data_IF_774437530957
#
_entry.id   IF_774437530957
#
_cell.length_a   1.000
_cell.length_b   1.000
_cell.length_c   1.000
_cell.angle_alpha   90.00
_cell.angle_beta   90.00
_cell.angle_gamma   90.00
#
_symmetry.space_group_name_H-M   'P 1'
#
loop_
_entity.id
_entity.type
_entity.pdbx_description
1 polymer ?
#
# COMPACT_ATOMS: atom_id res chain seq x y z
N UNK A 1 28.37 7.99 8.19
CA UNK A 1 29.10 7.26 9.79
C UNK A 1 27.85 7.21 10.75
N UNK A 2 28.29 6.45 11.80
CA UNK A 2 27.29 5.91 12.84
C UNK A 2 27.56 5.38 14.58
N UNK A 3 27.50 5.76 15.13
CA UNK A 3 27.84 4.44 16.63
C UNK A 3 27.67 3.07 16.16
N UNK A 4 28.71 2.33 15.80
CA UNK A 4 28.14 1.11 15.47
C UNK A 4 28.00 0.19 16.92
N UNK A 5 28.15 0.60 17.66
CA UNK A 5 28.46 -0.18 19.26
C UNK A 5 26.87 0.16 20.19
N UNK A 6 26.42 1.16 19.54
CA UNK A 6 24.93 1.03 19.95
C UNK A 6 24.07 0.02 19.31
N UNK A 7 23.58 -0.49 20.29
CA UNK A 7 22.85 -1.92 20.35
C UNK A 7 21.29 -1.68 19.33
N UNK A 8 20.71 -0.48 19.18
CA UNK A 8 19.51 -0.11 18.96
C UNK A 8 18.54 0.07 19.54
N UNK A 9 17.58 -0.70 19.01
CA UNK A 9 15.78 -1.51 20.04
C UNK A 9 16.58 -2.64 20.84
N UNK A 10 16.18 -2.73 22.15
CA UNK A 10 16.35 -3.48 22.42
C UNK A 10 15.13 -4.58 23.20
N UNK A 11 15.43 -6.10 22.31
CA UNK A 11 14.13 -6.20 23.62
C UNK A 11 14.27 -7.15 24.70
N UNK A 12 13.66 -6.91 25.64
CA UNK A 12 13.38 -7.60 26.81
C UNK A 12 14.13 -9.25 26.38
N UNK A 13 15.09 -9.36 27.89
CA UNK A 13 15.72 -11.03 28.15
C UNK A 13 14.84 -11.99 27.55
N UNK A 14 14.91 -12.80 26.89
CA UNK A 14 13.82 -13.82 26.42
C UNK A 14 13.29 -13.63 24.78
N UNK A 15 13.03 -15.00 24.58
CA UNK A 15 12.22 -14.97 23.61
C UNK A 15 10.52 -14.46 23.34
N UNK A 16 10.42 -13.51 24.77
CA UNK A 16 8.96 -13.33 25.03
C UNK A 16 8.61 -11.62 24.09
N UNK A 17 8.46 -11.44 23.09
CA UNK A 17 8.13 -10.13 22.15
C UNK A 17 7.11 -9.77 22.66
N UNK A 18 7.53 -8.34 22.51
CA UNK A 18 6.50 -7.05 23.28
C UNK A 18 6.01 -6.24 21.90
N UNK A 19 5.65 -5.46 22.55
CA UNK A 19 4.60 -4.52 21.44
C UNK A 19 5.42 -2.84 21.89
N UNK A 20 6.33 -2.65 21.01
CA UNK A 20 7.03 -1.47 21.04
C UNK A 20 6.16 -0.15 20.70
N UNK A 21 5.75 0.69 21.35
CA UNK A 21 5.25 2.25 21.21
C UNK A 21 5.86 2.96 20.57
N UNK A 22 5.73 3.57 19.24
CA UNK A 22 6.51 4.30 18.27
C UNK A 22 7.48 5.45 18.51
N UNK A 23 6.38 6.13 19.32
CA UNK A 23 7.24 7.30 20.03
C UNK A 23 8.18 7.16 20.85
N UNK A 24 7.52 6.19 21.82
CA UNK A 24 8.75 5.95 23.15
C UNK A 24 9.96 5.43 22.28
N UNK A 25 9.96 4.56 21.19
CA UNK A 25 10.96 3.91 20.83
C UNK A 25 12.00 4.97 19.97
N UNK A 26 11.10 5.62 19.01
CA UNK A 26 12.35 7.07 18.78
C UNK A 26 12.49 7.99 19.53
N UNK A 27 11.84 8.32 20.88
CA UNK A 27 12.45 8.91 21.78
C UNK A 27 13.41 8.18 22.29
N UNK A 28 13.95 7.20 22.88
CA UNK A 28 15.25 5.95 23.25
C UNK A 28 16.31 6.43 22.56
N UNK A 29 15.86 5.90 20.59
CA UNK A 29 16.85 6.56 19.74
C UNK A 29 17.41 7.38 19.33
N UNK A 30 17.14 8.87 19.54
CA UNK A 30 17.65 9.86 19.69
C UNK A 30 18.65 9.48 20.29
N UNK A 31 18.88 9.55 20.76
CA UNK A 31 20.84 9.22 22.35
C UNK A 31 21.55 8.82 20.97
N UNK A 32 21.47 7.59 19.98
CA UNK A 32 22.07 7.30 19.11
C UNK A 32 23.16 8.35 17.83
N UNK A 33 23.93 8.31 17.96
CA UNK A 33 25.27 9.22 16.73
C UNK A 33 24.90 9.01 15.11
N UNK A 34 24.08 9.73 14.57
CA UNK A 34 24.75 9.65 13.43
C UNK A 34 24.75 10.45 12.71
N UNK A 35 26.00 10.79 11.24
CA UNK A 35 26.86 11.90 10.71
C UNK A 35 26.79 11.55 9.08
N UNK A 36 26.80 12.66 8.62
CA UNK A 36 28.01 12.48 7.36
C UNK A 36 29.21 13.35 7.71
N UNK A 37 30.27 12.43 7.44
CA UNK A 37 31.52 12.92 7.10
C UNK A 37 31.71 12.91 5.68
N UNK A 38 32.77 13.96 5.48
CA UNK A 38 32.98 14.59 4.81
C UNK A 38 34.67 13.98 4.33
N UNK A 39 35.11 13.35 3.02
CA UNK A 39 36.41 13.00 2.78
C UNK A 39 37.30 14.12 1.56
N UNK A 40 38.24 14.40 1.70
CA UNK A 40 39.17 15.12 0.57
C UNK A 40 39.29 13.82 -0.77
N UNK A 41 39.96 14.53 -1.97
CA UNK A 41 40.54 13.86 -3.19
C UNK A 41 41.16 12.33 -2.46
N UNK A 42 41.80 12.49 -1.89
CA UNK A 42 42.83 11.24 -1.46
C UNK A 42 42.69 10.26 -0.47
N UNK A 43 40.85 10.29 0.26
CA UNK A 43 40.10 9.59 1.17
C UNK A 43 40.29 10.14 2.73
N UNK A 44 41.05 11.22 2.75
CA UNK A 44 41.16 11.36 4.57
C UNK A 44 40.46 12.39 4.66
N UNK A 45 39.85 11.58 6.08
CA UNK A 45 38.81 12.65 6.91
C UNK A 45 38.63 14.00 7.07
N UNK A 46 37.71 14.83 6.48
CA UNK A 46 38.22 16.56 6.84
C UNK A 46 36.95 17.07 8.09
N UNK A 47 35.79 16.54 8.31
CA UNK A 47 34.94 16.69 9.18
C UNK A 47 33.47 16.16 9.46
N UNK A 48 32.81 16.09 10.10
CA UNK A 48 31.79 15.28 10.09
C UNK A 48 30.73 16.63 10.77
N UNK A 49 29.49 16.15 10.01
CA UNK A 49 28.01 16.97 10.18
C UNK A 49 27.09 15.60 10.62
N UNK A 50 26.61 15.73 11.72
CA UNK A 50 25.85 15.16 12.88
C UNK A 50 25.15 16.54 13.31
N UNK A 51 23.73 16.17 12.54
CA UNK A 51 23.18 17.01 12.32
C UNK A 51 21.63 17.10 13.79
N UNK A 52 22.04 16.67 14.54
CA UNK A 52 21.47 16.60 16.08
C UNK A 52 22.50 18.16 16.57
N UNK A 53 23.58 17.98 16.41
CA UNK A 53 24.47 18.55 17.31
C UNK A 53 24.41 20.31 16.37
N UNK A 54 24.29 20.31 14.88
CA UNK A 54 24.79 21.38 14.12
C UNK A 54 23.51 22.94 14.67
N UNK A 55 24.42 23.59 14.30
CA UNK A 55 23.70 24.83 14.40
C UNK A 55 23.99 25.30 13.08
N UNK A 56 23.27 25.13 11.58
CA UNK A 56 23.13 25.81 10.58
C UNK A 56 22.48 26.91 10.52
N UNK A 57 22.94 27.65 9.16
CA UNK A 57 22.26 28.50 8.88
C UNK A 57 22.29 28.38 6.91
N UNK A 58 21.19 29.76 6.95
CA UNK A 58 20.60 29.32 5.72
C UNK A 58 21.73 30.54 4.61
N UNK A 59 21.98 30.10 3.55
CA UNK A 59 22.78 30.60 2.55
C UNK A 59 22.04 32.18 2.60
N UNK A 60 23.07 33.02 2.11
CA UNK A 60 22.00 34.01 1.83
C UNK A 60 22.68 34.12 0.43
N UNK A 61 21.23 35.18 -0.70
CA UNK A 61 21.21 35.09 -1.92
C UNK A 61 21.61 36.40 -3.01
N UNK A 62 22.17 36.77 -3.72
CA UNK A 62 22.31 38.07 -4.24
C UNK A 62 20.85 38.11 -4.96
N UNK A 63 20.92 39.51 -5.82
CA UNK A 63 19.56 39.57 -6.40
C UNK A 63 18.81 38.96 -7.30
N UNK A 64 19.88 38.07 -8.09
CA UNK A 64 19.68 37.20 -8.93
C UNK A 64 18.96 36.11 -8.29
N UNK A 65 18.85 35.72 -7.12
CA UNK A 65 18.75 34.64 -6.40
C UNK A 65 19.72 33.57 -6.51
N UNK A 66 21.33 33.89 -6.68
CA UNK A 66 21.73 32.87 -6.50
C UNK A 66 22.54 33.15 -4.88
N UNK A 67 23.47 31.71 -5.01
CA UNK A 67 24.19 32.10 -3.66
C UNK A 67 25.33 32.39 -3.03
N UNK A 68 25.02 33.54 -2.82
CA UNK A 68 26.50 33.95 -2.08
C UNK A 68 27.96 33.32 -1.68
N UNK A 69 28.83 33.63 -2.53
CA UNK A 69 30.13 32.15 -2.55
C UNK A 69 30.84 32.69 -3.09
N UNK A 70 31.93 32.43 -2.38
CA UNK A 70 33.62 32.49 -2.22
C UNK A 70 34.46 31.34 -2.53
N UNK A 71 35.56 31.13 -2.63
CA UNK A 71 36.22 29.97 -2.83
C UNK A 71 36.87 29.75 -1.59
N UNK A 72 37.48 30.95 -0.93
CA UNK A 72 38.17 30.76 0.51
C UNK A 72 36.90 31.43 1.37
N UNK A 73 35.89 32.69 0.91
CA UNK A 73 35.55 33.17 2.34
C UNK A 73 33.82 31.82 3.00
N UNK A 74 33.69 31.28 1.51
CA UNK A 74 32.83 29.92 1.77
C UNK A 74 31.29 31.15 1.38
N UNK A 75 30.38 30.05 2.27
CA UNK A 75 28.99 30.96 1.73
C UNK A 75 28.42 31.95 2.77
N UNK A 76 28.24 32.90 2.10
CA UNK A 76 27.09 34.43 3.36
C UNK A 76 26.12 33.52 3.77
N UNK A 77 25.87 33.76 4.87
CA UNK A 77 25.23 33.21 5.98
C UNK A 77 24.27 34.44 6.55
N UNK A 78 23.25 33.63 6.69
CA UNK A 78 21.84 34.83 6.78
C UNK A 78 21.76 34.83 8.18
N UNK A 79 22.38 34.20 9.99
CA UNK A 79 22.32 34.22 11.18
C UNK A 79 21.05 32.81 11.17
N UNK A 80 20.19 32.56 10.36
CA UNK A 80 19.19 32.03 10.91
C UNK A 80 19.15 30.41 10.45
N UNK A 81 18.50 29.73 11.01
CA UNK A 81 18.48 28.42 10.86
C UNK A 81 17.42 28.28 9.87
N UNK A 82 17.62 26.78 9.06
CA UNK A 82 16.54 26.59 8.34
C UNK A 82 15.37 26.70 8.60
N UNK A 83 14.14 26.70 8.52
CA UNK A 83 12.54 26.42 8.88
C UNK A 83 12.37 25.05 9.54
N UNK A 84 11.55 24.59 10.32
CA UNK A 84 11.43 23.34 11.05
C UNK A 84 12.67 22.68 11.05
N UNK A 85 13.70 23.38 11.31
CA UNK A 85 15.09 22.56 11.67
C UNK A 85 15.10 21.45 12.95
N UNK A 86 14.68 22.40 14.25
CA UNK A 86 14.80 21.60 15.50
C UNK A 86 13.54 20.93 15.45
N UNK A 87 13.03 20.24 14.46
CA UNK A 87 12.08 18.87 14.55
C UNK A 87 12.69 18.12 13.34
N UNK A 88 13.35 18.36 12.47
CA UNK A 88 14.27 17.22 11.59
C UNK A 88 15.66 17.43 11.89
N UNK A 89 16.23 17.83 12.73
CA UNK A 89 17.51 17.42 13.02
C UNK A 89 18.27 16.39 13.85
N UNK A 90 17.13 15.43 14.30
CA UNK A 90 17.31 14.17 15.02
C UNK A 90 17.01 12.98 14.09
N UNK A 91 16.31 13.49 12.75
CA UNK A 91 16.63 12.30 11.78
C UNK A 91 18.40 11.88 11.18
N UNK A 92 17.95 11.32 10.50
CA UNK A 92 19.71 10.17 10.23
C UNK A 92 20.10 10.40 8.45
N UNK A 93 21.25 10.61 8.12
CA UNK A 93 21.26 11.14 6.63
C UNK A 93 21.22 9.70 6.25
N UNK A 94 20.89 9.16 5.47
CA UNK A 94 21.04 7.84 4.63
C UNK A 94 21.81 7.92 3.11
N UNK A 95 21.56 9.07 2.40
CA UNK A 95 21.79 9.05 1.04
C UNK A 95 22.28 10.63 0.60
N UNK A 96 22.76 10.63 -0.09
CA UNK A 96 23.37 12.02 -0.15
C UNK A 96 23.78 12.14 -2.15
N UNK A 97 23.13 12.87 -2.75
CA UNK A 97 23.10 13.55 -3.85
C UNK A 97 23.78 14.72 -4.79
N UNK A 98 24.85 14.81 -5.49
CA UNK A 98 25.61 16.16 -5.81
C UNK A 98 24.29 16.22 -7.18
N UNK A 99 24.17 17.89 -6.91
CA UNK A 99 22.96 18.59 -8.20
C UNK A 99 24.53 18.38 -9.31
N UNK A 100 23.79 18.26 -10.63
CA UNK A 100 24.77 18.30 -11.92
C UNK A 100 25.23 19.74 -12.05
N UNK A 101 24.14 20.63 -11.75
CA UNK A 101 24.35 21.90 -12.19
C UNK A 101 25.10 22.78 -11.01
N UNK A 102 24.92 22.31 -10.36
CA UNK A 102 25.73 23.02 -8.93
C UNK A 102 26.99 22.31 -7.94
N UNK A 103 28.63 22.17 -8.19
CA UNK A 103 28.50 21.00 -7.48
C UNK A 103 28.99 20.87 -6.19
N UNK A 104 28.75 22.96 -5.34
CA UNK A 104 28.43 22.80 -3.77
C UNK A 104 27.28 22.18 -3.15
N UNK A 105 26.14 21.96 -4.61
CA UNK A 105 25.18 21.61 -3.79
C UNK A 105 24.65 20.13 -3.95
N UNK A 106 24.21 20.36 -3.12
CA UNK A 106 23.51 18.59 -2.59
C UNK A 106 22.07 18.31 -2.21
N UNK A 107 21.82 17.10 -2.22
CA UNK A 107 20.15 16.99 -1.47
C UNK A 107 20.82 15.87 -1.02
N UNK A 108 20.42 15.66 0.64
CA UNK A 108 20.56 14.78 1.51
C UNK A 108 19.43 14.28 1.88
N UNK A 109 18.86 12.62 1.89
CA UNK A 109 18.00 12.08 2.61
C UNK A 109 17.88 12.02 4.03
N UNK A 110 17.42 12.35 4.58
CA UNK A 110 17.07 11.88 5.73
C UNK A 110 15.82 10.96 6.43
N UNK A 111 16.06 10.00 7.61
CA UNK A 111 14.34 9.20 7.55
C UNK A 111 15.04 9.13 9.19
N UNK A 112 13.51 8.77 10.12
CA UNK A 112 13.63 8.43 11.37
C UNK A 112 14.40 7.49 12.07
N UNK A 113 15.10 7.33 13.18
CA UNK A 113 15.93 6.63 13.79
C UNK A 113 15.54 5.40 13.49
N UNK A 114 14.31 4.59 13.93
CA UNK A 114 13.29 3.72 14.25
C UNK A 114 13.42 2.88 12.97
N UNK A 115 13.22 3.71 11.75
CA UNK A 115 13.22 3.07 10.31
C UNK A 115 14.94 2.20 10.67
N UNK A 116 15.99 2.74 10.81
CA UNK A 116 17.13 2.03 10.89
C UNK A 116 17.31 1.03 11.50
N UNK A 117 16.34 0.86 12.77
CA UNK A 117 16.75 -0.19 13.83
C UNK A 117 15.49 -1.40 13.55
N UNK A 118 14.12 -0.35 12.55
CA UNK A 118 12.77 -1.29 12.48
C UNK A 118 13.41 -3.03 12.42
N UNK A 119 14.04 -3.31 11.85
CA UNK A 119 14.60 -5.08 11.97
C UNK A 119 14.73 -5.75 13.37
N UNK A 120 14.86 -4.65 13.91
CA UNK A 120 15.00 -5.43 15.61
C UNK A 120 13.59 -5.55 16.29
N UNK A 121 12.54 -4.99 15.50
CA UNK A 121 11.30 -5.40 16.47
C UNK A 121 10.66 -6.26 15.85
N UNK A 122 10.99 -7.08 15.27
CA UNK A 122 10.60 -8.65 14.77
C UNK A 122 9.44 -8.86 14.58
N UNK A 123 8.32 -7.70 13.67
CA UNK A 123 7.41 -7.67 13.39
C UNK A 123 6.60 -8.61 12.38
N UNK A 124 6.73 -10.15 12.79
CA UNK A 124 6.25 -11.25 11.48
C UNK A 124 4.45 -10.84 11.52
N UNK A 125 4.16 -12.01 9.91
CA UNK A 125 2.94 -11.66 9.46
C UNK A 125 2.64 -13.13 10.07
N UNK A 126 0.97 -12.96 10.14
CA UNK A 126 0.40 -14.26 10.99
C UNK A 126 -0.36 -14.94 10.28
N UNK A 127 -0.27 -16.19 10.46
CA UNK A 127 -0.80 -17.21 9.74
C UNK A 127 -2.36 -17.15 10.38
N UNK A 128 -3.40 -17.57 10.15
CA UNK A 128 -4.46 -18.09 9.93
C UNK A 128 -5.09 -18.72 11.19
N UNK A 129 -5.74 -19.03 12.33
CA UNK A 129 -5.50 -19.55 13.32
C UNK A 129 -6.51 -21.02 12.53
N UNK A 130 -6.46 -22.07 12.85
CA UNK A 130 -6.11 -23.52 12.24
C UNK A 130 -7.93 -24.08 13.51
N UNK A 131 -7.96 -22.71 14.78
CA UNK A 131 -9.09 -23.97 15.58
C UNK A 131 -8.03 -24.86 16.35
N UNK A 132 -8.51 -25.28 17.65
CA UNK A 132 -7.70 -25.70 18.48
C UNK A 132 -7.08 -26.83 18.28
N UNK A 133 -5.41 -27.28 17.95
CA UNK A 133 -5.02 -27.85 17.27
C UNK A 133 -4.42 -28.95 18.67
N UNK A 134 -6.01 -30.04 18.93
CA UNK A 134 -5.41 -30.78 19.70
C UNK A 134 -4.88 -32.25 18.81
N UNK A 135 -3.40 -32.32 19.11
CA UNK A 135 -3.33 -33.90 19.01
C UNK A 135 -4.19 -34.91 19.70
N UNK A 136 -4.83 -35.82 18.85
CA UNK A 136 -5.85 -36.69 18.87
C UNK A 136 -6.78 -36.60 18.88
N UNK A 137 -8.16 -36.83 18.04
CA UNK A 137 -9.10 -37.86 18.09
C UNK A 137 -10.28 -37.18 16.76
N UNK A 138 -10.29 -35.56 16.75
CA UNK A 138 -11.40 -35.42 15.64
C UNK A 138 -10.81 -34.25 14.60
N UNK A 139 -10.13 -34.53 13.38
CA UNK A 139 -9.87 -34.26 12.43
C UNK A 139 -11.01 -32.90 12.03
N UNK A 140 -10.83 -31.55 12.18
CA UNK A 140 -11.75 -30.46 11.46
C UNK A 140 -11.18 -30.52 9.58
N UNK A 141 -12.61 -31.48 8.83
CA UNK A 141 -12.20 -32.12 7.98
C UNK A 141 -11.77 -31.04 6.82
N UNK A 142 -12.16 -29.97 6.94
CA UNK A 142 -12.53 -28.78 5.94
C UNK A 142 -10.98 -27.43 6.49
N UNK A 143 -9.96 -27.91 7.30
CA UNK A 143 -9.03 -26.85 8.06
C UNK A 143 -7.47 -27.69 7.50
N UNK A 144 -7.07 -27.30 6.53
CA UNK A 144 -5.43 -27.74 5.35
C UNK A 144 -4.61 -27.37 6.55
N UNK A 145 -3.37 -27.63 5.92
CA UNK A 145 -2.00 -26.92 6.68
C UNK A 145 -2.15 -25.73 6.40
N UNK A 146 -1.35 -25.23 7.51
CA UNK A 146 -1.11 -23.35 7.77
C UNK A 146 -2.45 -22.79 7.99
N UNK A 147 -3.45 -23.28 8.20
CA UNK A 147 -4.72 -22.83 8.77
C UNK A 147 -5.52 -22.43 7.06
N UNK A 148 -5.13 -23.29 6.09
CA UNK A 148 -6.16 -23.09 5.18
C UNK A 148 -7.42 -23.87 5.15
N UNK A 149 -8.44 -22.65 4.77
CA UNK A 149 -9.92 -23.19 4.40
C UNK A 149 -9.87 -23.72 3.16
N UNK A 150 -10.36 -25.26 3.55
CA UNK A 150 -10.81 -25.89 1.91
C UNK A 150 -11.83 -26.46 1.98
N UNK A 151 -13.11 -26.22 1.29
CA UNK A 151 -14.30 -27.33 1.11
C UNK A 151 -14.89 -27.12 -0.02
N UNK A 152 -15.24 -28.26 -0.20
CA UNK A 152 -16.24 -28.18 -1.98
C UNK A 152 -17.57 -26.89 -1.73
N UNK A 153 -17.95 -26.39 -2.47
CA UNK A 153 -18.77 -25.58 -2.88
C UNK A 153 -20.33 -26.68 -3.40
N UNK A 154 -21.54 -26.66 -2.55
CA UNK A 154 -22.92 -27.02 -2.75
C UNK A 154 -23.60 -26.22 -3.48
N UNK A 155 -24.37 -27.23 -4.01
CA UNK A 155 -25.80 -26.66 -4.51
C UNK A 155 -26.71 -26.30 -3.72
N UNK A 156 -27.07 -24.54 -3.81
CA UNK A 156 -28.05 -23.92 -3.22
C UNK A 156 -29.43 -24.24 -3.81
N UNK A 157 -30.37 -25.28 -2.97
CA UNK A 157 -31.83 -25.60 -3.42
C UNK A 157 -32.25 -24.66 -3.41
N UNK A 158 -32.37 -23.93 -2.64
CA UNK A 158 -33.32 -22.74 -2.52
C UNK A 158 -33.43 -21.48 -3.88
N UNK A 159 -31.85 -21.65 -4.55
CA UNK A 159 -31.47 -20.67 -5.61
C UNK A 159 -31.58 -21.53 -6.74
N UNK A 160 -32.00 -22.71 -6.76
CA UNK A 160 -32.15 -23.57 -7.97
C UNK A 160 -33.05 -23.37 -9.25
N UNK A 161 -33.43 -22.61 -8.83
CA UNK A 161 -34.27 -21.71 -10.35
C UNK A 161 -33.36 -20.16 -10.90
N UNK A 162 -32.10 -20.09 -9.96
CA UNK A 162 -31.17 -18.94 -10.66
C UNK A 162 -30.18 -19.54 -11.50
N UNK A 163 -30.08 -20.90 -12.25
CA UNK A 163 -29.25 -21.68 -12.88
C UNK A 163 -29.79 -20.85 -14.85
N UNK A 164 -28.73 -20.46 -15.33
CA UNK A 164 -28.75 -20.02 -16.38
C UNK A 164 -29.42 -21.13 -17.37
N UNK A 165 -30.40 -20.40 -18.36
CA UNK A 165 -30.92 -21.29 -19.24
C UNK A 165 -30.20 -21.35 -20.73
N UNK A 166 -30.64 -22.52 -21.22
CA UNK A 166 -30.25 -22.32 -23.10
C UNK A 166 -31.17 -21.70 -23.56
N UNK A 167 -30.63 -20.58 -24.31
CA UNK A 167 -31.47 -19.92 -25.37
C UNK A 167 -31.39 -20.55 -26.95
N UNK A 168 -32.71 -20.78 -27.45
CA UNK A 168 -33.00 -21.45 -28.57
C UNK A 168 -32.24 -20.68 -29.70
N UNK A 169 -31.54 -20.88 -30.41
CA UNK A 169 -31.08 -19.89 -31.51
C UNK A 169 -32.52 -20.00 -32.29
N UNK A 170 -32.35 -18.76 -32.79
CA UNK A 170 -33.31 -18.50 -33.84
C UNK A 170 -33.18 -18.36 -35.43
N UNK A 171 -33.61 -20.27 -35.70
CA UNK A 171 -33.42 -20.23 -37.39
C UNK A 171 -35.17 -20.59 -37.63
N UNK A 172 -35.24 -19.65 -38.79
CA UNK A 172 -36.78 -19.59 -39.37
C UNK A 172 -37.49 -20.87 -39.46
N UNK A 173 -38.94 -20.54 -39.18
CA UNK A 173 -40.39 -21.34 -39.44
C UNK A 173 -39.80 -23.29 -38.03
N UNK A 174 -40.82 -23.27 -37.55
CA UNK A 174 -41.26 -24.51 -37.62
C UNK A 174 -40.88 -25.64 -36.61
N UNK A 175 -41.94 -25.69 -35.37
CA UNK A 175 -41.88 -26.58 -34.66
C UNK A 175 -41.27 -27.09 -33.26
N UNK A 176 -42.05 -27.02 -32.35
CA UNK A 176 -41.24 -27.58 -30.96
C UNK A 176 -40.67 -28.62 -30.95
N UNK A 177 -39.66 -28.94 -30.13
CA UNK A 177 -38.94 -30.22 -30.31
C UNK A 177 -38.14 -30.02 -29.30
N UNK A 178 -38.14 -30.85 -28.02
CA UNK A 178 -37.47 -31.32 -26.92
C UNK A 178 -36.16 -32.29 -27.22
N UNK A 179 -34.62 -31.65 -27.72
CA UNK A 179 -33.97 -32.33 -28.67
C UNK A 179 -33.32 -33.29 -27.52
N UNK A 180 -32.96 -34.30 -27.74
CA UNK A 180 -32.19 -35.56 -27.69
C UNK A 180 -31.18 -35.43 -27.91
N UNK A 181 -30.08 -34.57 -27.08
CA UNK A 181 -28.52 -34.72 -27.31
C UNK A 181 -28.05 -34.57 -26.09
N UNK A 182 -27.32 -35.70 -25.76
CA UNK A 182 -26.12 -36.10 -24.23
C UNK A 182 -24.93 -35.33 -24.45
N UNK A 183 -24.63 -34.73 -25.32
CA UNK A 183 -23.17 -34.09 -25.86
C UNK A 183 -23.26 -33.29 -26.56
N UNK A 184 -22.86 -32.01 -26.38
CA UNK A 184 -22.52 -31.03 -28.17
C UNK A 184 -21.78 -31.34 -28.40
N UNK A 185 -22.16 -31.97 -29.73
CA UNK A 185 -20.84 -31.91 -30.66
C UNK A 185 -21.91 -32.84 -31.82
N UNK A 186 -22.54 -32.04 -33.03
CA UNK A 186 -22.63 -32.69 -34.25
C UNK A 186 -23.17 -31.89 -35.20
N UNK A 187 -22.68 -32.39 -36.64
CA UNK A 187 -22.36 -31.38 -37.89
C UNK A 187 -23.42 -31.33 -38.50
N UNK A 188 -24.98 -31.73 -38.25
CA UNK A 188 -26.10 -31.65 -38.75
C UNK A 188 -27.49 -31.09 -37.87
N UNK A 189 -28.10 -30.36 -38.85
CA UNK A 189 -28.80 -29.17 -38.80
C UNK A 189 -29.79 -29.37 -37.71
N UNK A 190 -30.45 -30.59 -37.75
CA UNK A 190 -31.82 -30.84 -36.65
C UNK A 190 -31.56 -30.81 -34.78
N UNK A 191 -30.68 -30.47 -34.54
CA UNK A 191 -30.02 -30.49 -33.30
C UNK A 191 -29.59 -28.99 -32.95
N UNK A 192 -30.38 -28.08 -32.53
CA UNK A 192 -30.10 -26.80 -32.01
C UNK A 192 -29.35 -26.61 -30.81
N UNK A 193 -28.13 -26.03 -31.69
CA UNK A 193 -26.79 -25.81 -30.25
C UNK A 193 -27.95 -24.50 -29.43
N UNK A 194 -27.96 -24.81 -28.12
CA UNK A 194 -28.70 -23.90 -27.14
C UNK A 194 -26.99 -22.78 -26.69
N UNK A 195 -27.13 -21.74 -26.60
CA UNK A 195 -25.89 -21.13 -26.24
C UNK A 195 -26.65 -20.31 -24.55
N UNK A 196 -25.46 -20.47 -23.49
CA UNK A 196 -26.37 -19.99 -21.96
C UNK A 196 -26.16 -18.81 -22.46
N UNK A 197 -27.62 -17.75 -22.19
CA UNK A 197 -27.94 -16.69 -21.92
C UNK A 197 -27.73 -15.83 -20.81
N UNK A 198 -27.21 -14.98 -20.76
CA UNK A 198 -27.24 -13.68 -19.45
C UNK A 198 -27.72 -12.39 -20.15
N UNK A 199 -28.59 -11.84 -19.17
CA UNK A 199 -29.33 -10.19 -19.76
C UNK A 199 -29.17 -9.61 -18.26
N UNK A 200 -29.04 -8.46 -18.52
CA UNK A 200 -29.02 -7.38 -17.54
C UNK A 200 -29.75 -6.34 -18.32
N UNK A 201 -30.71 -6.01 -17.43
CA UNK A 201 -31.70 -4.96 -17.92
C UNK A 201 -32.16 -3.79 -16.76
N UNK A 202 -31.93 -2.45 -17.13
CA UNK A 202 -32.59 -1.62 -15.99
C UNK A 202 -34.21 -1.25 -16.03
N UNK A 203 -34.77 -1.13 -15.64
CA UNK A 203 -36.08 -0.30 -15.42
C UNK A 203 -36.27 0.89 -16.11
N UNK A 204 -36.89 1.29 -16.76
CA UNK A 204 -37.31 2.06 -17.32
C UNK A 204 -37.65 3.20 -16.83
N UNK A 205 -38.64 2.98 -15.35
CA UNK A 205 -39.63 4.36 -15.32
C UNK A 205 -39.12 4.57 -13.11
N UNK A 206 -38.07 3.82 -13.05
CA UNK A 206 -37.72 4.27 -11.55
C UNK A 206 -35.82 4.40 -11.37
N UNK A 207 -35.89 5.79 -10.86
CA UNK A 207 -34.68 5.79 -9.33
C UNK A 207 -35.29 5.60 -8.65
N UNK A 208 -34.74 5.27 -7.48
CA UNK A 208 -34.71 4.96 -5.90
C UNK A 208 -33.71 5.87 -5.24
N UNK A 209 -34.06 6.83 -5.18
CA UNK A 209 -32.91 7.84 -4.73
C UNK A 209 -31.93 8.12 -5.47
N UNK A 210 -32.17 8.54 -6.69
CA UNK A 210 -31.37 8.63 -7.78
C UNK A 210 -30.15 7.69 -8.14
N UNK A 211 -30.87 6.30 -8.04
CA UNK A 211 -30.07 4.98 -8.21
C UNK A 211 -30.76 4.67 -9.23
N UNK A 212 -30.18 4.07 -10.27
CA UNK A 212 -31.18 3.07 -11.45
C UNK A 212 -30.89 1.86 -10.21
N UNK A 213 -32.60 1.19 -10.90
CA UNK A 213 -32.68 0.14 -10.53
C UNK A 213 -33.10 -1.53 -11.23
N UNK A 214 -32.18 -2.02 -11.41
CA UNK A 214 -32.67 -2.99 -12.27
C UNK A 214 -33.83 -3.71 -12.24
N UNK A 215 -33.97 -4.81 -13.39
CA UNK A 215 -35.31 -5.40 -13.13
C UNK A 215 -34.68 -6.87 -13.45
N UNK A 216 -33.36 -7.71 -13.96
CA UNK A 216 -33.18 -8.34 -14.20
C UNK A 216 -31.75 -8.07 -14.10
N UNK A 217 -30.76 -8.92 -13.70
CA UNK A 217 -29.32 -9.13 -13.41
C UNK A 217 -29.06 -10.86 -13.40
N UNK A 218 -28.87 -11.55 -14.36
CA UNK A 218 -27.93 -12.67 -14.49
C UNK A 218 -26.87 -12.73 -14.11
N UNK A 219 -26.32 -12.09 -14.33
CA UNK A 219 -25.05 -11.75 -13.27
C UNK A 219 -24.44 -12.13 -11.83
N UNK A 220 -25.71 -11.72 -11.20
CA UNK A 220 -26.21 -12.02 -9.82
C UNK A 220 -26.56 -13.34 -9.14
N UNK A 221 -27.19 -14.36 -10.33
CA UNK A 221 -27.28 -15.50 -9.74
C UNK A 221 -26.08 -16.34 -9.40
N UNK A 222 -26.44 -16.98 -8.35
CA UNK A 222 -25.78 -17.94 -7.49
C UNK A 222 -26.72 -18.99 -7.11
N UNK A 223 -26.72 -19.79 -7.92
CA UNK A 223 -27.52 -21.08 -7.52
C UNK A 223 -26.53 -22.66 -7.09
N UNK A 224 -25.25 -22.04 -6.70
CA UNK A 224 -24.20 -22.34 -5.90
C UNK A 224 -23.81 -21.82 -4.66
N UNK A 225 -23.37 -21.98 -3.86
CA UNK A 225 -23.25 -21.86 -1.95
C UNK A 225 -21.79 -22.47 -1.70
N UNK A 226 -20.91 -21.54 -0.55
CA UNK A 226 -20.14 -22.09 0.11
C UNK A 226 -20.61 -23.16 1.56
N UNK A 227 -19.90 -24.36 1.67
CA UNK A 227 -20.14 -25.42 1.85
C UNK A 227 -20.57 -24.82 3.58
N UNK A 228 -21.20 -25.36 4.25
CA UNK A 228 -21.03 -25.51 5.45
C UNK A 228 -20.27 -26.45 6.52
N UNK A 229 -19.61 -26.49 7.44
CA UNK A 229 -19.35 -26.83 8.99
C UNK A 229 -19.45 -26.41 10.09
N UNK A 230 -20.16 -27.50 10.86
CA UNK A 230 -20.76 -27.11 12.37
C UNK A 230 -21.95 -26.04 12.41
N UNK A 231 -22.79 -25.86 11.01
CA UNK A 231 -23.74 -24.85 11.56
C UNK A 231 -23.70 -23.59 10.55
N UNK A 232 -22.48 -23.76 10.35
CA UNK A 232 -21.85 -22.26 9.57
C UNK A 232 -20.95 -22.11 8.77
N UNK A 233 -21.50 -21.35 7.82
CA UNK A 233 -21.22 -21.04 6.46
C UNK A 233 -19.15 -20.98 6.55
N UNK A 234 -19.06 -21.62 5.39
CA UNK A 234 -17.40 -21.43 5.75
C UNK A 234 -17.15 -19.92 5.16
N UNK A 235 -16.16 -19.47 5.51
CA UNK A 235 -15.56 -18.60 4.61
C UNK A 235 -14.19 -17.78 5.25
N UNK A 236 -13.82 -16.91 4.45
CA UNK A 236 -12.16 -16.25 4.80
C UNK A 236 -12.65 -14.49 5.32
N UNK A 237 -12.58 -15.08 6.61
CA UNK A 237 -13.09 -13.98 7.62
C UNK A 237 -11.22 -13.42 8.27
N UNK A 238 -11.61 -11.70 8.38
CA UNK A 238 -10.26 -11.18 9.00
C UNK A 238 -9.94 -11.49 10.43
N UNK A 239 -10.54 -11.96 11.23
CA UNK A 239 -10.91 -13.01 12.52
C UNK A 239 -10.27 -13.79 12.41
N UNK A 240 -9.49 -14.71 11.49
CA UNK A 240 -8.88 -16.27 10.83
C UNK A 240 -7.00 -15.36 11.64
N UNK A 241 -6.88 -14.45 11.31
CA UNK A 241 -5.46 -13.66 11.94
C UNK A 241 -5.47 -13.31 13.80
N UNK A 242 -6.85 -13.36 14.25
CA UNK A 242 -6.72 -12.79 15.80
C UNK A 242 -7.53 -11.91 15.73
N UNK A 243 -7.92 -11.32 16.69
CA UNK A 243 -8.17 -9.75 17.18
C UNK A 243 -7.30 -8.97 17.59
N UNK A 244 -7.32 -7.40 17.01
CA UNK A 244 -5.85 -6.81 17.70
C UNK A 244 -7.02 -6.18 18.59
N UNK A 245 -5.57 -6.10 19.70
CA UNK A 245 -5.44 -5.86 21.17
C UNK A 245 -5.51 -4.18 21.29
N UNK A 246 -6.92 -4.21 21.84
CA UNK A 246 -7.48 -2.91 22.42
C UNK A 246 -6.48 -2.15 22.65
N UNK A 247 -6.38 -0.67 22.43
CA UNK A 247 -5.33 0.43 22.60
C UNK A 247 -5.29 1.14 24.11
N UNK A 248 -6.20 1.04 24.63
CA UNK A 248 -6.37 0.98 26.43
C UNK A 248 -5.86 0.43 27.34
N UNK A 249 -5.59 -0.91 27.03
CA UNK A 249 -4.43 -2.05 28.06
C UNK A 249 -3.48 -1.72 28.70
N UNK A 250 -2.91 -1.45 29.93
CA UNK A 250 -2.09 -1.12 30.45
C UNK A 250 -1.66 -2.93 30.51
N UNK A 251 -0.44 -3.39 29.91
CA UNK A 251 -0.01 -4.66 30.76
C UNK A 251 -0.87 -6.00 30.96
N UNK A 252 -2.07 -6.44 30.10
CA UNK A 252 -2.50 -7.29 30.24
C UNK A 252 -2.14 -8.22 30.06
N UNK A 253 -1.34 -9.35 30.06
CA UNK A 253 -0.56 -10.63 29.60
C UNK A 253 -1.52 -11.03 28.65
N UNK A 254 -1.63 -10.96 27.76
CA UNK A 254 -1.98 -11.85 26.29
C UNK A 254 -1.31 -12.84 26.47
N UNK A 255 -2.51 -14.11 26.39
CA UNK A 255 -2.36 -15.53 26.78
C UNK A 255 -1.42 -15.66 25.62
N UNK A 256 -0.25 -16.41 25.92
CA UNK A 256 1.06 -16.39 24.88
C UNK A 256 0.83 -17.18 23.72
N UNK A 257 -0.32 -17.46 23.63
CA UNK A 257 -0.68 -19.06 22.44
C UNK A 257 -1.90 -18.26 21.10
N UNK A 258 -2.50 -17.01 21.52
CA UNK A 258 -3.81 -16.25 20.36
C UNK A 258 -2.83 -15.22 19.51
N UNK A 259 -3.52 -15.69 18.34
CA UNK A 259 -2.84 -15.22 16.92
C UNK A 259 -2.77 -13.96 17.20
N UNK A 260 -1.92 -12.73 16.92
CA UNK A 260 -2.60 -11.97 16.90
C UNK A 260 -2.07 -11.05 15.02
N UNK A 261 -3.30 -10.50 13.99
CA UNK A 261 -3.08 -10.12 13.04
C UNK A 261 -2.20 -9.07 12.72
N UNK A 262 -1.20 -8.90 11.73
CA UNK A 262 -0.21 -8.32 11.43
C UNK A 262 -0.73 -6.66 11.07
N UNK A 263 -0.15 -6.01 11.65
CA UNK A 263 -0.45 -4.89 11.10
C UNK A 263 0.77 -3.73 10.75
N UNK A 264 0.77 -2.56 9.97
CA UNK A 264 1.48 -1.90 9.89
C UNK A 264 1.73 -1.11 11.21
N UNK A 265 3.46 -0.94 10.91
CA UNK A 265 3.92 0.23 12.50
C UNK A 265 3.00 1.55 12.27
N UNK A 266 3.27 2.06 11.63
CA UNK A 266 2.51 3.28 11.33
C UNK A 266 1.20 3.38 10.32
N UNK A 267 -0.09 4.08 10.33
CA UNK A 267 -0.42 4.07 9.36
C UNK A 267 -0.39 5.66 8.54
N UNK A 268 -0.54 5.45 7.01
CA UNK A 268 -0.41 6.85 6.38
C UNK A 268 -1.12 7.82 6.97
N UNK A 269 -1.91 8.13 7.61
CA UNK A 269 -2.48 9.18 8.63
C UNK A 269 -1.69 9.46 9.60
N UNK A 270 -1.12 8.74 10.35
CA UNK A 270 0.02 8.68 11.29
C UNK A 270 1.18 9.76 10.84
N UNK A 271 1.65 9.30 10.03
CA UNK A 271 2.68 9.76 9.29
C UNK A 271 2.63 11.09 8.67
N UNK A 272 1.74 11.41 7.99
CA UNK A 272 1.08 12.70 7.36
C UNK A 272 1.30 13.52 8.47
N UNK A 273 0.06 13.48 9.80
CA UNK A 273 -0.21 14.13 10.56
C UNK A 273 0.93 14.67 11.78
N UNK A 274 2.15 14.10 11.15
CA UNK A 274 4.03 14.58 12.14
C UNK A 274 4.62 14.01 11.41
N UNK A 275 4.56 14.82 9.79
CA UNK A 275 5.81 14.40 8.96
C UNK A 275 7.21 14.92 9.50
N UNK A 276 7.04 16.41 10.54
CA UNK A 276 9.00 16.44 10.79
C UNK A 276 9.38 15.05 11.81
N UNK A 277 8.42 14.46 12.24
CA UNK A 277 9.00 13.25 13.33
C UNK A 277 9.21 11.82 12.16
N UNK A 278 7.87 11.71 11.45
CA UNK A 278 8.01 10.19 11.09
C UNK A 278 7.89 10.15 9.35
N UNK A 279 7.95 11.17 8.54
CA UNK A 279 8.30 11.35 6.84
C UNK A 279 9.81 11.32 6.64
N UNK A 280 10.38 10.83 5.71
CA UNK A 280 11.37 11.00 5.17
C UNK A 280 11.40 12.01 4.75
N UNK A 281 12.64 13.05 4.71
CA UNK A 281 13.10 14.13 4.17
C UNK A 281 13.88 14.95 3.54
N UNK A 282 13.81 15.44 2.57
CA UNK A 282 15.27 16.12 1.77
C UNK A 282 15.53 17.10 2.15
N UNK A 283 17.02 17.19 2.83
CA UNK A 283 17.97 18.43 2.97
C UNK A 283 18.43 19.22 1.74
N UNK A 284 18.23 20.60 1.55
CA UNK A 284 19.23 21.01 0.63
C UNK A 284 20.44 21.55 1.01
N UNK A 285 21.98 20.91 1.23
CA UNK A 285 23.04 21.45 2.07
C UNK A 285 24.07 22.14 0.95
N UNK A 286 24.55 23.02 1.15
CA UNK A 286 25.91 23.38 0.44
C UNK A 286 27.47 22.86 1.39
N UNK A 287 28.16 23.07 0.32
CA UNK A 287 28.88 22.48 1.19
C UNK A 287 30.50 22.63 0.08
N UNK A 288 31.21 23.30 0.82
CA UNK A 288 33.08 23.99 0.50
C UNK A 288 33.84 23.59 1.29
N UNK A 289 34.91 22.40 1.60
CA UNK A 289 35.67 21.99 2.07
C UNK A 289 36.90 22.37 2.27
N UNK A 290 37.24 23.84 1.87
CA UNK A 290 38.32 24.32 1.81
C UNK A 290 37.98 25.47 2.33
N UNK A 291 36.75 26.27 2.34
CA UNK A 291 36.30 27.71 2.64
C UNK A 291 35.92 28.04 4.09
N UNK A 292 36.18 29.00 4.43
CA UNK A 292 35.51 29.58 5.62
C UNK A 292 34.32 29.14 6.28
N UNK A 293 33.35 29.34 5.71
CA UNK A 293 32.08 29.30 6.04
C UNK A 293 32.04 28.02 5.33
N UNK A 294 32.48 26.82 5.38
CA UNK A 294 32.02 25.95 4.31
C UNK A 294 30.68 25.03 4.61
N UNK A 295 29.58 24.98 5.23
CA UNK A 295 28.33 24.85 4.89
C UNK A 295 27.07 25.70 5.52
N UNK A 296 26.64 25.29 4.81
CA UNK A 296 25.25 26.20 4.64
C UNK A 296 23.74 25.36 4.62
N UNK A 297 22.66 25.29 4.77
CA UNK A 297 21.57 24.42 4.67
C UNK A 297 20.71 25.53 4.37
N UNK A 298 20.15 25.39 3.44
CA UNK A 298 19.24 25.89 2.66
C UNK A 298 17.58 25.90 3.23
N UNK A 299 17.22 24.73 2.91
CA UNK A 299 15.60 24.32 3.56
C UNK A 299 15.65 22.54 3.52
N UNK A 300 14.67 22.36 3.80
CA UNK A 300 14.01 20.87 4.53
C UNK A 300 12.79 20.84 3.59
N UNK A 301 12.60 19.53 2.79
CA UNK A 301 11.22 19.54 2.50
C UNK A 301 10.52 17.95 3.01
N UNK A 302 9.86 17.84 2.97
CA UNK A 302 8.84 16.64 3.74
C UNK A 302 8.65 15.68 2.31
N UNK A 303 8.65 14.17 2.45
CA UNK A 303 8.25 13.22 1.09
C UNK A 303 6.77 13.03 2.00
N UNK A 304 5.44 13.45 2.00
CA UNK A 304 4.44 13.50 2.85
C UNK A 304 4.00 12.19 1.60
N UNK A 305 3.75 10.58 2.48
CA UNK A 305 3.16 9.56 1.89
C UNK A 305 1.56 10.22 1.15
N UNK A 306 0.62 11.33 1.73
CA UNK A 306 -0.52 11.52 0.86
C UNK A 306 0.17 12.61 -0.40
N UNK A 307 1.04 12.78 -0.46
CA UNK A 307 1.34 13.64 -1.71
C UNK A 307 1.50 12.30 -2.88
N UNK A 308 1.46 10.93 -2.45
CA UNK A 308 1.47 9.89 -3.36
C UNK A 308 -0.20 9.52 -3.78
N UNK A 309 -0.22 9.14 -2.27
CA UNK A 309 -1.75 8.13 -2.36
C UNK A 309 -2.50 8.87 -2.92
N UNK A 310 -2.49 10.65 -3.28
CA UNK A 310 -3.52 11.09 -3.26
C UNK A 310 -3.79 11.10 -4.99
N UNK A 311 -2.72 10.92 -5.79
CA UNK A 311 -2.30 10.66 -6.84
C UNK A 311 -3.08 8.79 -7.36
N UNK A 312 -3.15 8.20 -6.22
CA UNK A 312 -3.73 6.39 -6.79
C UNK A 312 -4.88 6.79 -7.93
N UNK A 313 -4.91 5.48 -8.40
CA UNK A 313 -6.20 5.53 -9.29
C UNK A 313 -7.43 5.35 -8.74
N UNK A 314 -8.73 5.95 -9.26
CA UNK A 314 -9.58 5.91 -8.07
C UNK A 314 -10.18 4.39 -7.90
N UNK A 315 -9.80 3.44 -8.72
CA UNK A 315 -10.13 1.96 -8.15
C UNK A 315 -9.53 1.55 -7.28
N UNK A 316 -8.19 2.02 -7.07
CA UNK A 316 -7.78 1.75 -5.85
C UNK A 316 -8.26 2.04 -4.27
N UNK A 317 -9.19 2.67 -4.52
CA UNK A 317 -9.99 3.02 -3.39
C UNK A 317 -11.36 1.65 -2.67
N UNK A 318 -11.09 0.82 -3.53
CA UNK A 318 -11.87 -0.33 -3.99
C UNK A 318 -11.53 -1.74 -4.25
N UNK A 319 -9.88 -2.02 -3.87
CA UNK A 319 -9.42 -2.86 -4.25
C UNK A 319 -9.65 -4.40 -4.39
N UNK A 320 -10.58 -4.50 -2.89
CA UNK A 320 -11.65 -6.04 -2.80
C UNK A 320 -12.95 -6.00 -4.51
N UNK A 321 -12.28 -4.83 -5.52
CA UNK A 321 -13.33 -5.36 -6.39
C UNK A 321 -12.29 -5.11 -8.12
N UNK A 322 -13.45 -5.26 -8.83
CA UNK A 322 -12.68 -5.57 -10.49
C UNK A 322 -14.18 -4.58 -11.08
N UNK A 323 -13.23 -5.03 -12.31
CA UNK A 323 -14.14 -4.65 -13.70
C UNK A 323 -14.76 -5.26 -14.03
N UNK A 324 -14.78 -6.89 -13.57
CA UNK A 324 -15.59 -7.80 -13.65
C UNK A 324 -17.08 -7.91 -12.88
N UNK A 325 -16.91 -7.04 -11.74
CA UNK A 325 -17.90 -6.74 -11.13
C UNK A 325 -17.96 -8.14 -10.10
N UNK A 326 -19.81 -8.10 -9.93
CA UNK A 326 -20.72 -9.06 -9.29
C UNK A 326 -20.08 -10.95 -9.11
N UNK A 327 -20.29 -10.76 -10.91
CA UNK A 327 -20.05 -12.31 -11.41
C UNK A 327 -18.50 -12.99 -10.60
N UNK A 328 -17.57 -11.96 -10.68
CA UNK A 328 -16.24 -12.59 -10.24
C UNK A 328 -16.04 -12.62 -9.38
N UNK A 329 -16.30 -11.24 -8.14
CA UNK A 329 -16.76 -11.40 -6.52
C UNK A 329 -17.52 -13.04 -6.25
N UNK A 330 -18.33 -13.07 -6.43
CA UNK A 330 -19.48 -14.17 -6.35
C UNK A 330 -18.77 -15.76 -6.58
N UNK A 331 -18.02 -15.91 -7.80
CA UNK A 331 -17.10 -16.73 -8.12
C UNK A 331 -16.03 -17.18 -7.59
N UNK A 332 -15.34 -15.96 -7.23
CA UNK A 332 -13.99 -16.66 -6.13
C UNK A 332 -14.46 -16.71 -4.88
N UNK A 333 -15.76 -15.67 -4.22
CA UNK A 333 -15.74 -15.82 -2.72
C UNK A 333 -16.11 -17.43 -2.87
N UNK A 334 -17.48 -18.45 -3.28
CA UNK A 334 -17.59 -19.45 -3.06
C UNK A 334 -16.69 -20.49 -3.53
N UNK A 335 -15.41 -19.93 -4.58
CA UNK A 335 -13.68 -21.01 -4.43
C UNK A 335 -13.40 -20.70 -3.41
N UNK A 336 -13.12 -19.98 -2.02
CA UNK A 336 -12.50 -19.47 -1.17
C UNK A 336 -11.52 -18.89 -1.55
N UNK A 337 -11.46 -18.00 -2.95
CA UNK A 337 -10.39 -17.46 -2.94
C UNK A 337 -10.37 -15.82 -2.98
N UNK A 338 -9.35 -15.70 -2.65
CA UNK A 338 -9.50 -13.16 -2.49
C UNK A 338 -10.05 -12.74 -3.65
N UNK A 339 -10.85 -12.06 -3.25
CA UNK A 339 -12.08 -11.31 -4.55
C UNK A 339 -10.80 -9.69 -5.07
N UNK A 340 -11.27 -9.28 -6.31
CA UNK A 340 -10.71 -8.26 -6.56
C UNK A 340 -9.17 -8.19 -6.81
N UNK A 341 -8.57 -6.98 -7.61
CA UNK A 341 -7.79 -7.19 -7.95
C UNK A 341 -6.47 -6.89 -6.64
N UNK A 342 -6.81 -6.35 -5.84
CA UNK A 342 -5.43 -6.01 -4.87
C UNK A 342 -5.86 -6.67 -3.60
N UNK A 343 -6.15 -7.93 -3.26
CA UNK A 343 -6.73 -7.86 -1.93
C UNK A 343 -5.85 -7.94 -0.71
N UNK A 344 -6.09 -7.12 0.30
CA UNK A 344 -5.46 -7.48 1.58
C UNK A 344 -5.20 -8.23 2.46
N UNK A 345 -5.58 -9.37 1.50
CA UNK A 345 -5.26 -10.78 2.39
C UNK A 345 -3.87 -11.54 1.75
N UNK A 346 -3.77 -10.82 0.24
CA UNK A 346 -2.16 -11.22 -0.52
C UNK A 346 -1.32 -10.20 -0.49
N UNK A 347 -1.89 -8.71 0.24
CA UNK A 347 -0.69 -7.81 0.01
C UNK A 347 -1.70 -7.09 1.30
N UNK A 348 -0.88 -7.15 2.27
CA UNK A 348 -1.57 -6.53 3.64
C UNK A 348 -0.81 -5.23 3.76
N UNK A 349 0.77 -5.13 3.29
CA UNK A 349 1.69 -4.28 3.39
C UNK A 349 1.55 -2.39 2.60
N UNK A 350 0.19 -2.56 1.79
CA UNK A 350 -0.47 -1.45 1.81
C UNK A 350 -1.47 -0.71 2.15
N UNK A 351 -2.23 -1.47 2.52
CA UNK A 351 -3.49 -1.09 3.89
C UNK A 351 -2.77 -0.78 5.20
N UNK A 352 -3.72 0.03 5.92
CA UNK A 352 -3.40 0.94 7.23
C UNK A 352 -3.38 -0.11 8.23
N UNK A 353 -4.65 -1.38 8.01
CA UNK A 353 -5.30 -1.74 9.15
C UNK A 353 -4.41 -3.05 8.70
N UNK A 354 -3.71 -3.65 7.93
CA UNK A 354 -3.12 -4.94 7.80
C UNK A 354 -3.75 -5.98 7.61
N UNK A 355 -3.55 -7.13 8.43
CA UNK A 355 -4.72 -8.14 8.06
C UNK A 355 -5.45 -8.17 8.70
N UNK A 356 -6.22 -7.22 9.69
CA UNK A 356 -6.98 -6.69 10.29
C UNK A 356 -8.06 -6.24 9.38
N UNK A 357 -8.59 -6.20 7.97
CA UNK A 357 -9.35 -5.90 6.22
C UNK A 357 -8.80 -7.20 5.76
N UNK A 358 -8.18 -8.08 5.85
CA UNK A 358 -8.12 -9.52 4.83
C UNK A 358 -8.93 -10.34 4.73
N UNK A 359 -9.82 -10.37 4.26
CA UNK A 359 -11.05 -11.00 3.93
C UNK A 359 -11.79 -9.99 2.78
N UNK A 360 -12.99 -10.91 1.96
CA UNK A 360 -13.57 -10.44 1.21
C UNK A 360 -14.78 -9.59 1.28
N UNK A 361 -15.56 -9.20 2.67
CA UNK A 361 -16.33 -7.86 2.68
C UNK A 361 -16.06 -6.85 2.65
N UNK A 362 -16.99 -5.92 2.70
CA UNK A 362 -16.63 -4.66 2.50
C UNK A 362 -16.02 -4.11 2.12
N UNK A 363 -16.55 -4.44 0.65
CA UNK A 363 -15.68 -4.28 -1.28
C UNK A 363 -16.10 -2.49 -1.16
N UNK A 364 -16.88 -2.18 -0.76
CA UNK A 364 -17.73 -0.72 -1.56
C UNK A 364 -18.74 -1.11 -2.34
N UNK A 365 -19.00 -2.26 -2.69
CA UNK A 365 -20.42 -2.28 -3.67
C UNK A 365 -21.19 -3.64 -2.66
N UNK A 366 -22.58 -3.08 -3.10
CA UNK A 366 -23.32 -4.76 -2.18
C UNK A 366 -23.27 -5.46 -2.67
N UNK A 367 -22.98 -6.85 -1.98
CA UNK A 367 -22.45 -8.17 -2.41
C UNK A 367 -23.36 -8.89 -2.21
N UNK A 368 -24.53 -8.55 -0.99
CA UNK A 368 -25.08 -9.59 -0.22
C UNK A 368 -26.61 -8.99 0.28
N UNK A 369 -27.26 -8.24 -0.73
CA UNK A 369 -28.55 -7.58 -0.59
C UNK A 369 -29.29 -8.98 -0.68
N UNK A 370 -30.63 -8.83 0.12
CA UNK A 370 -31.49 -10.12 -0.58
C UNK A 370 -32.16 -10.18 -1.33
N UNK A 371 -32.48 -8.70 -2.14
CA UNK A 371 -32.70 -9.04 -3.91
C UNK A 371 -31.56 -9.18 -4.83
N UNK A 372 -31.34 -10.18 -5.46
CA UNK A 372 -30.44 -9.69 -6.93
C UNK A 372 -30.33 -8.82 -7.73
N UNK A 373 -30.98 -7.98 -7.76
CA UNK A 373 -31.43 -6.81 -8.02
C UNK A 373 -30.77 -6.06 -7.85
N UNK A 374 -30.87 -5.75 -6.11
CA UNK A 374 -29.97 -4.75 -6.08
C UNK A 374 -28.16 -4.73 -5.27
N UNK A 375 -28.29 -5.85 -5.66
CA UNK A 375 -26.59 -6.52 -5.76
C UNK A 375 -25.62 -5.49 -6.97
N UNK A 376 -24.53 -5.16 -6.78
CA UNK A 376 -23.29 -4.58 -7.63
C UNK A 376 -23.63 -3.28 -7.31
N UNK A 377 -24.25 -2.55 -6.83
CA UNK A 377 -24.48 -1.27 -6.70
C UNK A 377 -23.39 -1.01 -5.57
N UNK A 378 -22.79 0.28 -6.04
CA UNK A 378 -22.14 1.07 -5.04
C UNK A 378 -22.72 1.32 -3.77
N UNK A 379 -22.16 1.23 -2.69
CA UNK A 379 -22.25 1.84 -0.90
C UNK A 379 -22.01 3.23 -1.19
N UNK A 380 -22.30 4.34 -0.63
CA UNK A 380 -21.81 5.89 0.23
C UNK A 380 -21.68 5.90 1.63
N UNK A 381 -22.56 5.13 2.37
CA UNK A 381 -22.51 4.41 3.80
C UNK A 381 -20.85 4.43 4.38
N UNK A 382 -20.58 4.91 5.36
CA UNK A 382 -18.99 5.39 5.89
C UNK A 382 -18.90 3.84 6.46
N UNK A 383 -19.93 3.05 6.97
CA UNK A 383 -20.04 1.63 7.80
C UNK A 383 -19.52 0.62 6.73
N UNK A 384 -19.73 1.03 5.23
CA UNK A 384 -19.33 0.08 4.12
C UNK A 384 -18.48 0.20 3.46
N UNK A 385 -17.74 1.19 4.07
CA UNK A 385 -16.45 1.87 2.92
C UNK A 385 -15.23 0.28 3.11
N UNK A 386 -14.69 0.13 1.45
CA UNK A 386 -13.76 -0.46 1.60
C UNK A 386 -12.14 -0.08 1.78
N UNK A 387 -11.65 -0.88 2.85
CA UNK A 387 -10.54 -0.36 2.77
C UNK A 387 -9.50 0.11 1.30
N UNK A 388 -9.28 1.07 1.32
CA UNK A 388 -8.11 1.52 0.30
C UNK A 388 -6.79 1.02 0.29
N UNK A 389 -6.48 1.04 -1.08
CA UNK A 389 -4.48 0.75 -1.48
C UNK A 389 -4.37 2.36 -0.83
N UNK A 390 -3.24 2.12 0.50
CA UNK A 390 -2.38 3.39 1.02
C UNK A 390 -1.18 3.32 0.73
N UNK A 391 0.05 3.80 1.76
CA UNK A 391 1.31 3.90 1.81
C UNK A 391 1.31 4.04 3.31
N UNK A 392 1.71 3.06 3.90
CA UNK A 392 1.71 2.78 5.78
C UNK A 392 3.08 2.47 5.46
N UNK A 393 3.44 2.96 7.21
CA UNK A 393 5.08 2.98 7.15
C UNK A 393 6.05 1.83 6.80
N UNK A 394 5.68 0.41 6.43
CA UNK A 394 6.72 -0.54 5.88
C UNK A 394 7.52 -0.46 4.10
N UNK A 395 5.59 0.00 3.83
CA UNK A 395 5.59 0.26 1.87
C UNK A 395 6.18 1.74 2.24
N UNK A 396 5.97 2.43 2.86
CA UNK A 396 6.24 3.80 2.70
C UNK A 396 8.24 3.86 2.83
N UNK A 397 8.70 3.51 3.56
CA UNK A 397 9.84 3.53 3.72
C UNK A 397 11.18 2.51 2.76
N UNK A 398 9.94 1.15 2.04
CA UNK A 398 10.35 0.89 0.62
C UNK A 398 10.62 1.45 -0.43
N UNK A 399 9.95 2.78 -0.53
CA UNK A 399 9.82 3.65 -1.36
C UNK A 399 10.75 4.98 -1.47
N UNK A 400 11.64 4.78 0.00
CA UNK A 400 12.51 5.41 0.37
C UNK A 400 13.90 5.20 -0.57
N UNK A 401 14.82 5.93 -0.89
CA UNK A 401 15.65 6.09 -2.20
C UNK A 401 16.19 6.08 -2.91
N UNK A 402 17.44 5.97 -3.21
CA UNK A 402 18.10 6.38 -4.93
C UNK A 402 17.59 7.18 -5.55
N UNK A 403 18.13 8.60 -4.95
CA UNK A 403 18.20 9.71 -5.57
C UNK A 403 19.14 10.46 -6.59
N UNK A 404 18.41 10.78 -7.57
CA UNK A 404 18.75 11.48 -8.87
C UNK A 404 18.27 12.79 -9.29
N UNK A 405 19.53 13.21 -9.73
CA UNK A 405 18.90 14.82 -10.35
C UNK A 405 18.78 14.70 -11.79
N UNK A 406 17.58 15.28 -12.36
CA UNK A 406 17.37 15.83 -13.80
C UNK A 406 17.30 17.15 -13.56
N UNK A 407 18.16 18.17 -14.39
CA UNK A 407 17.86 19.60 -14.34
C UNK A 407 17.36 20.21 -12.76
N UNK A 408 16.19 20.55 -12.69
CA UNK A 408 15.93 21.08 -11.07
C UNK A 408 14.75 19.69 -10.46
N UNK A 409 14.79 18.84 -11.30
CA UNK A 409 14.11 17.91 -10.30
C UNK A 409 15.30 16.96 -9.75
N UNK A 410 14.64 16.45 -8.46
CA UNK A 410 15.39 15.66 -7.91
C UNK A 410 14.47 14.24 -7.94
N UNK A 411 14.34 13.07 -8.61
CA UNK A 411 13.89 11.93 -8.46
C UNK A 411 13.93 11.15 -7.19
N UNK A 412 12.75 10.76 -6.43
CA UNK A 412 13.41 9.54 -4.97
C UNK A 412 12.71 8.31 -6.17
N UNK A 413 13.60 7.03 -6.43
CA UNK A 413 12.81 5.86 -7.04
C UNK A 413 12.81 4.80 -5.96
N UNK A 414 13.04 5.11 -4.70
CA UNK A 414 12.95 3.78 -3.63
C UNK A 414 13.56 2.73 -3.82
N UNK A 415 13.70 2.11 -2.56
CA UNK A 415 14.80 0.68 -2.24
C UNK A 415 14.75 -0.41 -2.93
N UNK A 416 15.32 -1.07 -2.33
CA UNK A 416 15.21 -2.63 -2.52
C UNK A 416 13.81 -3.26 -1.60
N UNK A 417 13.06 -2.42 -0.59
CA UNK A 417 12.87 -2.83 0.28
C UNK A 417 13.50 -3.22 1.78
N UNK A 418 14.28 -3.92 1.55
CA UNK A 418 14.91 -4.96 2.67
C UNK A 418 14.90 -3.59 4.24
N UNK A 419 15.16 -2.95 4.24
CA UNK A 419 14.98 -1.24 5.27
C UNK A 419 13.10 -1.91 6.60
N UNK A 420 12.41 -3.04 5.71
CA UNK A 420 11.04 -2.86 6.29
C UNK A 420 10.61 -4.46 6.18
N UNK A 421 11.35 -5.61 5.37
CA UNK A 421 11.23 -6.65 5.04
C UNK A 421 11.16 -7.54 6.01
N UNK A 422 10.00 -7.93 6.34
CA UNK A 422 9.55 -9.34 7.26
C UNK A 422 10.03 -10.51 6.67
N UNK A 423 10.05 -11.38 7.22
CA UNK A 423 10.51 -13.38 6.60
C UNK A 423 9.10 -13.27 5.40
N UNK A 424 8.26 -13.14 5.70
CA UNK A 424 6.90 -13.45 5.04
C UNK A 424 6.14 -11.98 4.53
N UNK A 425 6.69 -11.30 4.61
CA UNK A 425 6.31 -9.71 4.17
C UNK A 425 7.24 -9.02 2.96
N UNK A 426 6.57 -8.35 1.99
CA UNK A 426 7.52 -8.08 0.73
C UNK A 426 7.16 -6.21 0.49
N UNK A 427 7.49 -6.20 1.04
CA UNK A 427 7.17 -4.10 1.17
C UNK A 427 8.38 -3.78 0.02
N UNK A 428 7.29 -3.06 -0.88
CA UNK A 428 8.46 -2.86 -2.19
C UNK A 428 7.32 -1.56 -2.63
N UNK A 429 8.56 -0.62 -3.75
CA UNK A 429 8.28 0.69 -4.12
C UNK A 429 7.47 0.21 -5.46
N UNK A 430 6.19 1.11 -5.28
CA UNK A 430 5.14 1.54 -5.95
C UNK A 430 5.21 2.36 -6.58
N UNK A 431 6.11 3.46 -6.31
CA UNK A 431 6.21 4.61 -7.24
C UNK A 431 7.24 5.22 -7.10
N UNK A 432 7.26 6.66 -8.10
CA UNK A 432 8.43 7.29 -8.04
C UNK A 432 8.21 9.04 -7.71
N UNK A 433 8.91 8.89 -6.21
CA UNK A 433 8.54 10.94 -5.87
C UNK A 433 9.67 11.83 -7.04
N UNK A 434 8.73 12.61 -7.17
CA UNK A 434 9.47 13.87 -8.27
C UNK A 434 9.35 15.26 -7.41
N UNK A 435 10.49 15.81 -7.07
CA UNK A 435 10.73 16.91 -6.16
C UNK A 435 11.33 18.15 -6.86
N UNK A 436 10.29 19.15 -7.08
CA UNK A 436 10.79 20.08 -8.08
C UNK A 436 11.28 21.59 -6.96
N UNK A 437 12.83 21.57 -7.54
CA UNK A 437 13.95 22.17 -6.39
C UNK A 437 13.58 23.95 -6.70
N UNK A 438 13.07 24.42 -8.51
CA UNK A 438 12.69 25.73 -7.86
C UNK A 438 11.27 26.38 -8.13
N UNK A 439 10.48 25.17 -7.91
CA UNK A 439 8.73 25.60 -7.96
C UNK A 439 8.77 24.25 -6.61
N UNK A 440 7.58 25.82 -5.58
CA UNK A 440 6.97 24.65 -4.40
C UNK A 440 5.48 24.24 -4.85
N UNK A 441 5.80 23.43 -5.40
CA UNK A 441 5.04 22.21 -6.42
C UNK A 441 5.09 20.97 -6.81
N UNK A 442 4.95 19.88 -6.16
CA UNK A 442 5.27 18.29 -6.80
C UNK A 442 3.98 18.54 -7.60
N UNK A 443 4.77 17.58 -8.46
CA UNK A 443 4.00 17.23 -10.15
C UNK A 443 4.81 15.78 -10.29
N UNK A 444 3.68 14.69 -10.14
CA UNK A 444 4.16 12.96 -10.02
C UNK A 444 4.10 13.11 -12.12
N UNK A 445 4.25 12.16 -12.53
CA UNK A 445 4.58 11.72 -13.67
C UNK A 445 4.43 10.56 -13.90
N UNK A 446 3.38 9.57 -14.23
CA UNK A 446 3.03 8.28 -14.41
C UNK A 446 4.22 7.59 -15.45
N UNK A 447 4.59 6.56 -15.21
CA UNK A 447 5.79 5.41 -15.48
C UNK A 447 4.63 5.15 -17.29
N UNK A 448 3.72 4.93 -16.63
CA UNK A 448 2.95 4.21 -18.03
C UNK A 448 2.62 5.42 -19.35
N UNK A 449 2.81 6.39 -19.42
CA UNK A 449 2.90 7.67 -20.23
C UNK A 449 3.93 7.59 -21.20
N UNK A 450 4.74 6.83 -21.37
CA UNK A 450 6.25 6.75 -22.00
C UNK A 450 6.45 5.90 -23.02
N UNK A 451 5.36 4.79 -22.76
CA UNK A 451 4.82 3.68 -23.98
C UNK A 451 3.49 4.31 -24.97
N UNK A 452 2.71 5.80 -24.77
CA UNK A 452 1.51 5.33 -25.71
C UNK A 452 1.60 6.84 -26.41
N UNK A 453 2.98 7.61 -26.62
CA UNK A 453 3.57 8.61 -27.29
C UNK A 453 4.08 8.68 -28.58
N UNK A 454 4.13 7.61 -29.37
CA UNK A 454 5.03 7.09 -30.52
C UNK A 454 4.15 7.47 -31.85
N UNK A 455 2.75 8.28 -31.43
CA UNK A 455 1.48 8.44 -32.57
C UNK A 455 1.56 9.63 -32.29
N UNK A 456 2.02 10.54 -32.43
CA UNK A 456 2.01 12.23 -32.93
C UNK A 456 3.51 12.68 -34.01
N UNK A 457 3.00 12.26 -34.89
CA UNK A 457 4.06 13.26 -36.12
C UNK A 457 3.21 12.63 -36.90
N UNK A 458 2.09 13.66 -37.43
CA UNK A 458 1.91 13.56 -39.06
C UNK A 458 0.49 14.65 -38.98
N UNK A 459 0.60 16.45 -38.94
CA UNK A 459 -0.33 16.46 -40.12
C UNK A 459 0.06 18.34 -39.20
N UNK A 460 1.00 18.82 -40.50
CA UNK A 460 0.59 20.51 -40.88
C UNK A 460 1.30 20.11 -42.31
N UNK A 461 0.75 20.17 -43.21
CA UNK A 461 0.32 20.78 -44.47
C UNK A 461 -0.90 21.31 -44.71
N UNK A 462 -0.77 22.45 -45.07
CA UNK A 462 -1.77 23.12 -45.74
C UNK A 462 -2.12 24.54 -44.83
#
# INVERSE_FOLDING_TARGET
MRDNTAKGITAGSGSQQTTYDPARTEATLTTITFALRRYDLAGRALYDLDFSKLNPQTPTRDANGQITFNPFGGFGLSGSAPQQWNEVKNKVPVEVAQDPTDPYRFAVLLVPRSVVYYEQLQRGLALPNQGSSSGSGQQNTTIGAYGLKVKNAEADTAKSNEKLQGDESKSSNGSSSTSTTTQRGSTNSDTKVKALKIEVKKKSDSEDNGQLQLEKNDLANAPIKRGEESGQSVQLKADDFGTAPSSSGSGGNSNPGSPTPWRPWLATEQIHKDLPKWSASILILYDAPYARNRTAIDRVDHLDPKAMTANYPPSWRTPKWNHHGLWDWKARDVLFQTTGFFNPRRHPEWFDQGQAVADNTQTGFDESNTSNTKQGFQKEADSDKSAPIALPFEAYFANIGNLTWFGQALLVFGGNGHVTKSAHTAPLSIWLYIYLVKAVTFRLLLANSLLSKSNIYKKTAN
#
